data_IF_738604943597
#
_entry.id   IF_738604943597
#
_cell.length_a   1.000
_cell.length_b   1.000
_cell.length_c   1.000
_cell.angle_alpha   90.00
_cell.angle_beta   90.00
_cell.angle_gamma   90.00
#
_symmetry.space_group_name_H-M   'P 1'
#
loop_
_entity.id
_entity.type
_entity.pdbx_description
1 polymer ?
#
# COMPACT_ATOMS: atom_id res chain seq x y z
N UNK A 1 84.93 6.51 19.31
CA UNK A 1 84.66 6.09 20.61
C UNK A 1 83.04 6.07 20.67
N UNK A 2 82.67 4.60 20.70
CA UNK A 2 82.41 3.66 21.61
C UNK A 2 80.99 3.92 22.16
N UNK A 3 79.94 2.94 22.40
CA UNK A 3 79.96 1.62 21.52
C UNK A 3 79.41 0.83 22.53
N UNK A 4 78.67 -0.45 21.64
CA UNK A 4 78.29 -1.82 22.25
C UNK A 4 76.88 -1.26 23.42
N UNK A 5 76.15 -2.82 23.41
CA UNK A 5 75.61 -4.31 22.65
C UNK A 5 74.28 -4.93 23.31
N UNK A 6 74.17 -6.61 22.77
CA UNK A 6 74.14 -7.78 22.06
C UNK A 6 73.45 -7.78 20.95
N UNK A 7 72.83 -8.89 20.07
CA UNK A 7 73.42 -10.04 20.05
C UNK A 7 71.97 -10.98 21.46
N UNK A 8 71.18 -12.26 21.05
CA UNK A 8 71.36 -13.19 20.48
C UNK A 8 69.45 -13.91 20.08
N UNK A 9 69.26 -14.37 19.10
CA UNK A 9 69.98 -15.09 18.04
C UNK A 9 69.39 -16.84 17.83
N UNK A 10 68.67 -17.31 17.60
CA UNK A 10 68.76 -18.98 16.88
C UNK A 10 67.06 -19.10 16.38
N UNK A 11 66.56 -19.82 15.39
CA UNK A 11 66.53 -21.31 15.34
C UNK A 11 66.41 -22.17 16.05
N UNK A 12 65.15 -23.56 15.65
CA UNK A 12 65.24 -23.93 13.88
C UNK A 12 64.37 -24.70 13.51
N UNK A 13 64.11 -25.66 12.64
CA UNK A 13 62.91 -26.86 12.82
C UNK A 13 62.10 -26.51 11.97
N UNK A 14 61.07 -27.42 10.89
CA UNK A 14 61.55 -28.24 9.60
C UNK A 14 60.86 -29.74 9.90
N UNK A 15 60.28 -29.59 8.41
CA UNK A 15 59.57 -31.00 8.47
C UNK A 15 58.05 -31.45 9.41
N UNK A 16 57.13 -32.10 8.55
CA UNK A 16 57.04 -32.58 7.25
C UNK A 16 55.75 -33.06 7.03
N UNK A 17 55.51 -33.93 5.93
CA UNK A 17 53.93 -33.55 4.87
C UNK A 17 53.56 -35.10 5.08
N UNK A 18 52.03 -35.07 5.11
CA UNK A 18 51.20 -36.27 4.71
C UNK A 18 49.88 -35.57 3.65
N UNK A 19 49.83 -36.66 2.85
CA UNK A 19 48.66 -36.83 2.15
C UNK A 19 48.34 -38.32 2.15
N UNK A 20 46.54 -39.25 2.19
CA UNK A 20 46.19 -38.45 1.30
C UNK A 20 44.55 -38.93 1.99
N UNK A 21 43.35 -39.36 1.24
CA UNK A 21 42.63 -40.13 -0.12
C UNK A 21 41.80 -39.18 -0.30
N UNK A 22 41.59 -39.74 -1.50
CA UNK A 22 40.70 -39.84 -2.37
C UNK A 22 39.13 -40.67 -2.10
N UNK A 23 38.08 -40.40 -2.46
CA UNK A 23 36.82 -41.80 -2.43
C UNK A 23 36.33 -41.13 -3.79
N UNK A 24 36.44 -42.38 -4.76
CA UNK A 24 35.43 -42.10 -6.26
C UNK A 24 33.97 -42.66 -6.51
N UNK A 25 33.45 -41.87 -7.34
CA UNK A 25 32.29 -42.64 -7.48
C UNK A 25 31.02 -42.44 -7.06
N UNK A 26 29.26 -42.68 -7.45
CA UNK A 26 29.18 -42.72 -8.70
C UNK A 26 28.00 -42.19 -9.23
N UNK A 27 27.62 -41.40 -10.49
CA UNK A 27 26.00 -40.83 -10.67
C UNK A 27 25.56 -39.27 -10.26
N UNK A 28 24.79 -38.97 -10.76
CA UNK A 28 23.74 -39.12 -12.17
C UNK A 28 23.45 -37.55 -12.14
N UNK A 29 23.62 -37.52 -13.75
CA UNK A 29 22.79 -36.19 -14.21
C UNK A 29 21.75 -35.37 -13.85
N UNK A 30 21.51 -34.89 -13.87
CA UNK A 30 19.83 -34.63 -14.12
C UNK A 30 20.20 -32.74 -13.75
N UNK A 31 20.23 -32.16 -15.37
CA UNK A 31 19.93 -30.98 -15.52
C UNK A 31 18.27 -30.32 -15.23
N UNK A 32 18.18 -29.50 -13.79
CA UNK A 32 17.07 -28.83 -13.34
C UNK A 32 17.53 -27.52 -13.16
N UNK A 33 17.09 -26.78 -14.38
CA UNK A 33 17.64 -25.24 -14.02
C UNK A 33 17.02 -24.60 -13.16
N UNK A 34 17.34 -24.48 -11.90
CA UNK A 34 16.49 -23.94 -10.86
C UNK A 34 17.31 -22.75 -10.92
N UNK A 35 16.28 -21.45 -10.98
CA UNK A 35 16.91 -20.41 -10.76
C UNK A 35 17.28 -19.85 -9.82
N UNK A 36 18.13 -20.25 -9.30
CA UNK A 36 18.50 -19.40 -7.62
C UNK A 36 18.31 -18.01 -7.51
N UNK A 37 17.21 -17.72 -6.69
CA UNK A 37 16.45 -16.51 -6.22
C UNK A 37 17.38 -15.93 -4.96
N UNK A 38 18.76 -15.72 -5.40
CA UNK A 38 19.58 -14.90 -3.89
C UNK A 38 18.88 -14.51 -3.24
N UNK A 39 18.55 -14.75 -1.91
CA UNK A 39 18.13 -13.75 -0.75
C UNK A 39 19.06 -12.94 0.02
N UNK A 40 18.80 -11.62 0.21
CA UNK A 40 20.09 -11.02 0.78
C UNK A 40 18.99 -10.67 2.24
N UNK A 41 19.65 -11.20 3.27
CA UNK A 41 19.02 -10.76 4.35
C UNK A 41 19.58 -8.96 5.14
N UNK A 42 18.30 -8.39 5.30
CA UNK A 42 18.35 -7.13 5.56
C UNK A 42 17.70 -7.08 7.05
N UNK A 43 18.09 -6.76 8.34
CA UNK A 43 16.72 -6.22 8.85
C UNK A 43 16.53 -7.48 9.67
N UNK A 44 16.23 -9.01 9.63
CA UNK A 44 15.75 -9.86 9.49
C UNK A 44 14.51 -10.20 8.89
N UNK A 45 14.48 -9.63 7.42
CA UNK A 45 13.58 -9.40 6.31
C UNK A 45 14.59 -10.34 5.09
N UNK A 46 13.78 -11.28 4.58
CA UNK A 46 14.40 -12.13 3.53
C UNK A 46 13.88 -10.97 2.20
N UNK A 47 14.87 -10.83 1.57
CA UNK A 47 14.97 -9.46 0.44
C UNK A 47 15.45 -10.36 -0.75
N UNK A 48 14.40 -10.51 -1.81
CA UNK A 48 14.68 -10.88 -3.29
C UNK A 48 15.32 -9.94 -3.90
N UNK A 49 16.97 -10.47 -4.33
CA UNK A 49 17.35 -9.86 -5.41
C UNK A 49 16.61 -8.91 -6.49
N UNK A 50 15.59 -9.71 -7.30
CA UNK A 50 14.58 -9.74 -8.12
C UNK A 50 13.41 -8.73 -7.65
N UNK A 51 13.07 -8.03 -8.21
CA UNK A 51 11.44 -7.48 -7.30
C UNK A 51 10.15 -8.62 -8.22
N UNK A 52 9.03 -8.65 -8.16
CA UNK A 52 7.76 -9.35 -8.51
C UNK A 52 7.42 -8.21 -9.61
N UNK A 53 6.37 -8.91 -9.77
CA UNK A 53 5.53 -8.06 -10.82
C UNK A 53 4.76 -6.49 -10.67
N UNK A 54 4.79 -6.14 -9.28
CA UNK A 54 4.75 -5.03 -9.00
C UNK A 54 5.57 -4.15 -8.37
N UNK A 55 7.01 -4.38 -8.50
CA UNK A 55 8.09 -3.73 -8.01
C UNK A 55 8.36 -3.93 -6.57
N UNK A 56 7.89 -5.31 -6.02
CA UNK A 56 8.09 -4.87 -4.43
C UNK A 56 9.49 -6.15 -4.53
N UNK A 57 10.71 -6.20 -3.64
CA UNK A 57 11.76 -6.93 -3.44
C UNK A 57 11.17 -7.53 -2.22
N UNK A 58 10.27 -7.22 -1.30
CA UNK A 58 10.40 -7.90 -0.04
C UNK A 58 8.99 -7.29 1.12
N UNK A 59 9.00 -7.76 1.57
CA UNK A 59 7.86 -7.25 2.95
C UNK A 59 6.21 -7.53 2.98
N UNK A 60 5.12 -7.16 3.37
CA UNK A 60 3.94 -7.58 3.12
C UNK A 60 3.01 -7.73 2.30
N UNK A 61 3.71 -6.80 1.31
CA UNK A 61 2.88 -7.04 -0.20
C UNK A 61 3.69 -7.23 -1.36
N UNK A 62 4.93 -7.73 -1.03
CA UNK A 62 5.91 -8.76 -1.98
C UNK A 62 4.83 -10.11 -2.37
N UNK A 63 4.52 -10.71 -3.54
CA UNK A 63 4.22 -11.58 -4.29
C UNK A 63 5.04 -12.71 -4.76
N UNK A 64 5.88 -14.00 -3.97
CA UNK A 64 6.60 -14.70 -4.24
C UNK A 64 5.87 -15.62 -5.47
N UNK A 65 5.13 -15.67 -5.45
CA UNK A 65 4.11 -16.66 -6.60
C UNK A 65 3.20 -15.87 -7.95
N UNK A 66 3.92 -15.80 -8.84
CA UNK A 66 2.65 -15.01 -10.21
C UNK A 66 1.84 -15.65 -10.33
N UNK A 67 0.83 -15.56 -9.10
CA UNK A 67 -0.99 -15.92 -9.60
C UNK A 67 -0.98 -15.85 -10.69
N UNK A 68 -1.54 -17.28 -10.84
CA UNK A 68 -2.13 -17.44 -12.73
C UNK A 68 -3.47 -16.19 -12.81
N UNK A 69 -2.93 -15.83 -14.39
CA UNK A 69 -3.71 -14.77 -15.02
C UNK A 69 -5.17 -15.20 -15.10
N UNK A 70 -6.07 -15.42 -13.59
CA UNK A 70 -7.54 -16.13 -13.65
C UNK A 70 -8.70 -15.31 -14.92
N UNK A 71 -8.07 -14.34 -15.16
CA UNK A 71 -8.36 -14.07 -16.70
C UNK A 71 -8.22 -13.99 -17.65
N UNK A 72 -8.19 -14.73 -18.71
CA UNK A 72 -7.56 -14.85 -20.24
C UNK A 72 -7.41 -13.57 -21.07
N UNK A 73 -5.99 -13.55 -20.97
CA UNK A 73 -5.42 -12.28 -21.62
C UNK A 73 -6.30 -11.54 -22.81
N UNK A 74 -7.17 -12.08 -24.08
CA UNK A 74 -8.34 -11.79 -24.61
C UNK A 74 -9.69 -11.18 -23.72
N UNK A 75 -9.78 -11.60 -22.88
CA UNK A 75 -10.39 -10.59 -21.92
C UNK A 75 -10.35 -9.69 -21.29
N UNK A 76 -8.82 -9.13 -21.16
CA UNK A 76 -8.61 -8.32 -20.11
C UNK A 76 -7.93 -7.23 -21.84
N UNK A 77 -7.61 -7.85 -22.72
CA UNK A 77 -7.64 -6.71 -23.84
C UNK A 77 -8.87 -5.94 -24.35
N UNK A 78 -9.93 -6.94 -24.47
CA UNK A 78 -11.40 -6.72 -24.47
C UNK A 78 -12.04 -6.09 -23.12
N UNK A 79 -11.27 -5.86 -21.92
CA UNK A 79 -11.48 -4.68 -21.07
C UNK A 79 -11.13 -3.68 -21.49
N UNK A 80 -9.66 -3.63 -22.11
CA UNK A 80 -8.68 -2.14 -22.07
C UNK A 80 -9.61 -1.56 -23.55
N UNK A 81 -9.57 -2.31 -23.80
CA UNK A 81 -10.75 -1.31 -25.35
C UNK A 81 -12.09 -1.23 -24.73
N UNK A 82 -12.69 -1.54 -24.10
CA UNK A 82 -14.09 -0.78 -23.39
C UNK A 82 -13.67 0.33 -22.50
N UNK A 83 -12.17 0.51 -21.39
CA UNK A 83 -12.29 1.44 -20.58
C UNK A 83 -10.91 2.53 -21.87
N UNK A 84 -10.47 2.65 -22.92
CA UNK A 84 -10.27 3.29 -23.04
C UNK A 84 -10.94 4.39 -24.11
N UNK A 85 -11.97 3.86 -24.82
CA UNK A 85 -13.31 4.12 -25.46
C UNK A 85 -14.15 5.37 -24.04
N UNK A 86 -14.09 4.60 -23.30
CA UNK A 86 -14.73 5.58 -22.20
C UNK A 86 -13.60 7.17 -21.88
N UNK A 87 -12.64 6.54 -21.47
CA UNK A 87 -11.89 7.81 -21.21
C UNK A 87 -11.67 8.67 -22.54
N UNK A 88 -11.70 8.14 -23.92
CA UNK A 88 -11.95 9.10 -24.43
C UNK A 88 -12.92 10.31 -24.97
N UNK A 89 -13.71 9.80 -23.84
CA UNK A 89 -15.39 10.76 -23.82
C UNK A 89 -15.88 10.50 -22.76
N UNK A 90 -14.81 11.36 -21.84
CA UNK A 90 -15.40 10.74 -20.54
C UNK A 90 -16.56 11.33 -19.79
N UNK A 91 -16.36 12.89 -19.93
CA UNK A 91 -18.03 13.32 -19.49
C UNK A 91 -18.92 13.36 -19.67
N UNK A 92 -19.58 12.82 -21.27
CA UNK A 92 -20.43 11.88 -21.30
C UNK A 92 -20.71 10.61 -20.93
N UNK A 93 -19.65 10.21 -20.80
CA UNK A 93 -19.52 8.81 -19.82
C UNK A 93 -20.17 8.81 -18.50
N UNK A 94 -19.29 9.90 -17.88
CA UNK A 94 -19.96 9.93 -16.49
C UNK A 94 -21.30 10.55 -16.38
N UNK A 95 -22.28 11.45 -17.11
CA UNK A 95 -23.07 11.72 -17.17
C UNK A 95 -24.61 10.67 -17.85
N UNK A 96 -24.09 10.13 -18.61
CA UNK A 96 -24.88 9.53 -18.98
C UNK A 96 -24.68 7.78 -18.74
N UNK A 97 -23.73 7.20 -18.24
CA UNK A 97 -23.17 6.03 -18.11
C UNK A 97 -22.39 5.86 -16.38
N UNK A 98 -22.56 6.47 -15.63
CA UNK A 98 -21.86 6.16 -14.12
C UNK A 98 -21.65 5.21 -13.82
N UNK A 99 -23.37 4.59 -13.63
CA UNK A 99 -23.52 3.24 -13.30
C UNK A 99 -22.60 1.79 -14.37
N UNK A 100 -22.39 2.19 -15.30
CA UNK A 100 -21.98 1.27 -16.69
C UNK A 100 -20.16 1.37 -15.71
N UNK A 101 -19.26 2.86 -15.24
CA UNK A 101 -18.43 2.76 -14.85
C UNK A 101 -17.89 2.37 -13.70
N UNK A 102 -19.04 2.39 -12.83
CA UNK A 102 -19.08 1.61 -11.33
C UNK A 102 -19.36 0.08 -11.52
N UNK A 103 -19.83 -0.45 -12.64
CA UNK A 103 -19.87 -2.37 -12.76
C UNK A 103 -18.19 -2.19 -13.24
N UNK A 104 -17.55 -1.83 -13.95
CA UNK A 104 -16.29 -1.85 -14.62
C UNK A 104 -15.28 -1.85 -13.34
N UNK A 105 -15.26 -0.59 -12.55
CA UNK A 105 -14.38 -0.43 -11.31
C UNK A 105 -14.71 -1.88 -10.59
N UNK A 106 -15.90 -2.25 -10.53
CA UNK A 106 -16.01 -3.43 -9.13
C UNK A 106 -15.73 -4.87 -9.77
N UNK A 107 -15.15 -4.87 -11.15
CA UNK A 107 -14.72 -6.01 -12.42
C UNK A 107 -13.18 -6.07 -12.43
N UNK A 108 -12.67 -5.24 -12.11
CA UNK A 108 -11.13 -4.87 -12.19
C UNK A 108 -11.18 -3.78 -13.33
N UNK A 109 -10.22 -2.57 -12.99
CA UNK A 109 -9.33 -1.75 -14.44
C UNK A 109 -8.71 -2.54 -14.69
N UNK A 110 -8.11 -3.01 -15.78
CA UNK A 110 -6.80 -3.82 -16.57
C UNK A 110 -5.60 -2.95 -16.41
N UNK A 111 -4.25 -3.54 -15.50
CA UNK A 111 -3.43 -2.26 -15.32
C UNK A 111 -3.21 -1.57 -16.45
N UNK A 112 -2.46 -1.88 -17.71
CA UNK A 112 -2.20 -0.66 -18.64
C UNK A 112 -3.46 0.41 -18.72
N UNK A 113 -4.33 0.17 -18.43
CA UNK A 113 -5.21 1.62 -18.28
C UNK A 113 -5.32 1.95 -16.84
N UNK A 114 -5.06 1.05 -15.98
CA UNK A 114 -5.36 1.87 -14.39
C UNK A 114 -4.56 3.62 -14.06
N UNK A 115 -3.48 3.54 -14.45
CA UNK A 115 -3.22 5.45 -13.86
C UNK A 115 -4.06 6.08 -14.29
N UNK A 116 -4.34 6.19 -15.91
CA UNK A 116 -5.20 7.27 -16.74
C UNK A 116 -6.39 7.17 -16.12
N UNK A 117 -7.34 5.67 -16.03
CA UNK A 117 -8.33 5.68 -14.69
C UNK A 117 -8.64 6.21 -13.85
N UNK A 118 -8.06 6.06 -13.05
CA UNK A 118 -7.82 6.43 -11.59
C UNK A 118 -7.43 8.19 -11.91
N UNK A 119 -6.70 8.63 -12.56
CA UNK A 119 -6.60 10.15 -12.73
C UNK A 119 -7.71 10.76 -12.79
N UNK A 120 -8.49 10.24 -14.13
CA UNK A 120 -10.03 10.35 -14.42
C UNK A 120 -11.01 10.52 -13.60
N UNK A 121 -11.03 8.90 -12.74
CA UNK A 121 -11.81 9.29 -11.50
C UNK A 121 -11.74 9.78 -10.40
N UNK A 122 -10.87 10.24 -9.47
CA UNK A 122 -10.84 11.28 -8.96
C UNK A 122 -10.90 12.06 -8.63
N UNK A 123 -10.63 12.76 -10.47
CA UNK A 123 -10.79 14.69 -11.16
C UNK A 123 -9.26 15.06 -11.43
N UNK A 124 -8.55 14.57 -10.68
CA UNK A 124 -7.27 14.84 -10.84
C UNK A 124 -6.79 15.60 -12.44
N UNK A 125 -7.59 14.75 -13.25
CA UNK A 125 -7.14 15.14 -14.70
C UNK A 125 -7.93 16.36 -14.95
N UNK A 126 -9.22 16.83 -14.31
CA UNK A 126 -9.76 18.09 -14.77
C UNK A 126 -8.50 19.07 -13.99
N UNK A 127 -8.34 19.19 -12.67
CA UNK A 127 -7.61 19.73 -12.05
C UNK A 127 -5.95 20.29 -12.88
N UNK A 128 -5.36 19.09 -13.60
CA UNK A 128 -4.27 19.59 -14.18
C UNK A 128 -4.39 19.95 -15.25
N UNK A 129 -5.85 19.82 -16.00
CA UNK A 129 -5.91 20.71 -17.43
C UNK A 129 -6.34 22.37 -16.78
N UNK A 130 -6.69 22.91 -15.88
CA UNK A 130 -7.29 23.94 -15.19
C UNK A 130 -5.85 24.40 -14.86
N UNK A 131 -5.27 23.81 -14.10
CA UNK A 131 -3.75 24.42 -13.79
C UNK A 131 -2.61 23.56 -14.13
N UNK A 132 -2.12 23.74 -15.20
CA UNK A 132 -1.21 23.11 -16.16
C UNK A 132 0.31 23.40 -15.78
N UNK A 133 0.74 24.36 -15.09
CA UNK A 133 2.07 24.95 -14.52
C UNK A 133 1.91 24.86 -13.20
N UNK A 134 1.10 24.88 -12.49
CA UNK A 134 0.88 25.10 -10.88
C UNK A 134 1.87 24.26 -10.13
N UNK A 135 1.96 23.02 -10.65
CA UNK A 135 2.69 22.34 -9.91
C UNK A 135 4.50 22.13 -10.19
N UNK A 136 4.82 22.45 -10.92
CA UNK A 136 6.32 22.84 -11.69
C UNK A 136 6.47 23.87 -10.90
N UNK A 137 5.81 25.25 -10.66
CA UNK A 137 5.76 26.63 -9.62
C UNK A 137 5.63 26.30 -8.40
N UNK A 138 5.43 25.07 -7.67
CA UNK A 138 5.24 24.68 -6.57
C UNK A 138 5.80 23.88 -6.26
N UNK A 139 6.78 23.14 -7.16
CA UNK A 139 8.06 22.39 -6.36
C UNK A 139 9.30 23.41 -6.76
N UNK A 140 9.36 24.18 -7.66
CA UNK A 140 10.69 25.42 -7.18
C UNK A 140 10.76 26.25 -6.13
N UNK A 141 9.36 26.32 -5.46
CA UNK A 141 9.11 27.34 -4.32
C UNK A 141 9.93 26.84 -2.73
N UNK A 142 9.85 27.31 -2.10
CA UNK A 142 10.46 27.05 -0.96
C UNK A 142 9.05 26.37 0.13
N UNK A 143 9.20 25.40 1.00
CA UNK A 143 8.03 24.99 1.94
C UNK A 143 8.48 25.43 3.25
N UNK A 144 7.09 25.38 4.13
CA UNK A 144 7.55 25.56 5.57
C UNK A 144 8.52 24.42 5.83
N UNK A 145 9.85 24.65 6.82
CA UNK A 145 10.61 23.76 7.27
C UNK A 145 10.15 22.44 8.13
N UNK A 146 8.87 23.00 8.81
CA UNK A 146 8.57 21.87 9.28
C UNK A 146 8.00 20.53 8.46
N UNK A 147 7.02 21.11 7.46
CA UNK A 147 6.80 19.77 6.78
C UNK A 147 8.11 19.81 5.90
N UNK A 148 9.08 20.40 5.26
CA UNK A 148 9.78 19.61 4.59
C UNK A 148 11.04 18.79 5.34
N UNK A 149 11.16 18.84 6.62
CA UNK A 149 11.75 18.12 7.65
C UNK A 149 11.00 17.10 8.50
N UNK A 150 9.57 17.42 8.41
CA UNK A 150 8.58 16.05 8.65
C UNK A 150 9.00 14.92 7.90
N UNK A 151 8.75 15.61 6.42
CA UNK A 151 8.46 14.94 4.77
C UNK A 151 9.97 13.94 4.81
N UNK A 152 11.14 14.66 5.09
CA UNK A 152 12.22 13.88 4.64
C UNK A 152 12.50 12.73 5.99
N UNK A 153 12.01 12.83 6.79
CA UNK A 153 12.05 11.64 7.94
C UNK A 153 11.20 10.96 7.78
N UNK A 154 10.21 11.06 7.02
CA UNK A 154 9.19 10.21 6.41
C UNK A 154 9.73 8.98 4.90
N UNK A 155 10.55 9.38 4.27
CA UNK A 155 10.55 9.17 2.95
C UNK A 155 10.71 8.01 2.87
N UNK A 156 11.95 7.42 3.99
CA UNK A 156 12.50 6.27 4.02
C UNK A 156 11.76 5.03 4.37
N UNK A 157 10.33 5.58 5.14
CA UNK A 157 9.43 4.77 5.56
C UNK A 157 8.35 4.36 4.59
N UNK A 158 8.20 4.73 3.48
CA UNK A 158 7.17 4.34 2.52
C UNK A 158 7.66 3.74 1.50
N UNK A 159 7.38 2.53 1.75
CA UNK A 159 7.34 1.02 0.74
C UNK A 159 9.14 0.90 0.67
N UNK A 160 10.28 0.79 1.57
CA UNK A 160 11.49 0.87 1.51
C UNK A 160 12.06 -0.33 1.04
N UNK A 161 10.76 -1.66 0.51
CA UNK A 161 11.48 -3.22 -0.41
C UNK A 161 10.95 -2.58 -1.92
N UNK A 162 10.35 -1.55 -2.35
CA UNK A 162 10.21 -1.34 -3.62
C UNK A 162 11.16 -0.42 -4.66
N UNK A 163 11.38 -1.00 -5.61
CA UNK A 163 12.25 -0.48 -6.67
C UNK A 163 12.59 0.66 -6.61
N UNK A 164 11.40 1.51 -6.71
CA UNK A 164 11.10 2.79 -6.49
C UNK A 164 12.04 3.77 -5.30
N UNK A 165 11.78 3.31 -4.15
CA UNK A 165 11.93 3.66 -3.18
C UNK A 165 12.78 3.55 -2.29
N UNK A 166 13.89 1.74 -2.69
CA UNK A 166 14.86 0.99 -2.28
C UNK A 166 16.25 2.09 -2.10
N UNK A 167 16.18 2.72 -2.89
CA UNK A 167 17.41 3.90 -3.45
C UNK A 167 17.33 5.33 -2.23
N UNK A 168 18.12 5.39 -1.60
CA UNK A 168 18.01 6.58 -0.71
C UNK A 168 18.27 7.75 -1.35
N UNK A 169 17.75 8.76 -1.25
CA UNK A 169 17.68 10.18 -2.27
C UNK A 169 17.69 9.48 -4.08
N UNK A 170 17.17 8.53 -3.97
CA UNK A 170 16.58 7.81 -5.41
C UNK A 170 15.66 8.74 -6.23
N UNK A 171 15.47 8.26 -7.42
CA UNK A 171 14.83 9.39 -8.06
C UNK A 171 13.03 9.25 -7.47
N UNK A 172 12.58 8.07 -7.19
CA UNK A 172 11.22 8.08 -6.50
C UNK A 172 11.09 8.70 -5.06
N UNK A 173 12.29 8.60 -4.11
CA UNK A 173 12.39 9.27 -3.31
C UNK A 173 12.41 11.29 -3.09
N UNK A 174 12.71 11.19 -4.40
CA UNK A 174 12.80 12.56 -4.48
C UNK A 174 11.36 13.13 -5.40
N UNK A 175 11.14 12.32 -6.01
CA UNK A 175 10.02 12.51 -6.68
C UNK A 175 8.79 12.67 -5.40
N UNK A 176 8.66 11.30 -4.69
CA UNK A 176 7.82 11.48 -3.52
C UNK A 176 7.96 13.14 -2.71
N UNK A 177 9.58 13.25 -2.26
CA UNK A 177 9.67 15.00 -1.71
C UNK A 177 9.11 15.72 -3.02
N UNK A 178 9.18 15.42 -3.52
CA UNK A 178 8.52 16.89 -4.50
C UNK A 178 7.11 16.88 -4.56
N UNK A 179 5.89 16.10 -4.67
CA UNK A 179 4.70 15.70 -4.51
C UNK A 179 4.14 16.53 -3.26
N UNK A 180 4.68 15.87 -2.40
CA UNK A 180 4.33 16.18 -0.78
C UNK A 180 4.58 17.78 -0.46
N UNK A 181 5.57 18.26 -0.74
CA UNK A 181 6.32 19.51 -0.40
C UNK A 181 5.06 20.26 -1.16
N UNK A 182 5.01 20.21 -2.49
CA UNK A 182 4.13 20.75 -3.53
C UNK A 182 2.31 20.70 -3.04
N UNK A 183 2.03 19.46 -1.87
CA UNK A 183 1.02 19.75 -1.58
C UNK A 183 0.87 20.40 -0.50
N UNK A 184 1.38 20.67 0.44
CA UNK A 184 1.81 21.23 1.66
C UNK A 184 2.17 22.96 1.34
N UNK A 185 2.29 22.97 0.03
CA UNK A 185 2.21 24.03 -0.36
C UNK A 185 0.83 25.10 -0.70
N UNK A 186 0.40 23.76 -1.71
CA UNK A 186 -1.20 24.28 -1.83
C UNK A 186 -2.19 24.35 -1.06
N UNK A 187 -1.85 23.56 0.04
CA UNK A 187 -2.77 23.61 1.17
C UNK A 187 -2.10 23.82 2.33
N UNK A 188 -1.54 25.09 2.66
CA UNK A 188 -0.94 25.39 3.51
C UNK A 188 -1.82 25.15 5.14
N UNK A 189 -3.01 25.16 4.89
CA UNK A 189 -3.72 25.20 6.55
C UNK A 189 -4.08 23.59 6.88
N UNK A 190 -3.60 22.21 5.95
CA UNK A 190 -3.73 20.77 6.25
C UNK A 190 -1.84 20.63 6.70
N UNK A 191 -1.27 21.64 6.11
CA UNK A 191 0.39 21.30 5.76
C UNK A 191 0.91 19.95 4.90
N UNK A 192 1.72 19.24 5.68
CA UNK A 192 1.35 17.79 5.73
C UNK A 192 1.53 17.28 6.95
N UNK A 193 0.35 15.65 6.25
CA UNK A 193 0.34 14.59 7.73
C UNK A 193 0.66 13.17 6.94
N UNK A 194 1.89 12.74 7.99
CA UNK A 194 2.45 11.87 7.70
C UNK A 194 1.47 10.70 7.23
N UNK A 195 0.44 10.32 7.23
CA UNK A 195 -0.70 9.37 6.47
C UNK A 195 -0.64 9.64 5.27
N UNK A 196 -0.64 11.18 4.38
CA UNK A 196 -0.38 11.23 3.16
C UNK A 196 0.81 10.92 2.10
N UNK A 197 2.05 10.22 2.99
CA UNK A 197 3.18 9.93 2.29
C UNK A 197 3.11 8.51 1.83
N UNK A 198 2.22 7.30 2.33
CA UNK A 198 1.97 6.18 1.89
C UNK A 198 1.22 6.45 0.77
N UNK A 199 0.00 7.43 0.66
CA UNK A 199 -0.96 7.60 -0.27
C UNK A 199 -0.30 8.05 -1.78
N UNK A 200 1.17 8.98 -1.50
CA UNK A 200 1.58 9.97 -2.63
C UNK A 200 2.76 8.71 -3.25
N UNK A 201 3.18 7.58 -2.70
CA UNK A 201 4.29 7.00 -2.80
C UNK A 201 3.30 5.75 -3.64
N UNK A 202 2.18 5.50 -3.23
CA UNK A 202 1.06 4.04 -3.94
C UNK A 202 0.73 5.00 -5.00
N UNK A 203 0.58 5.98 -5.33
CA UNK A 203 0.00 7.16 -6.84
C UNK A 203 1.19 6.95 -7.55
N UNK A 204 2.82 7.19 -7.12
CA UNK A 204 4.04 7.01 -7.88
C UNK A 204 4.26 5.97 -8.36
N UNK A 205 3.97 5.25 -7.77
CA UNK A 205 3.88 3.64 -8.54
C UNK A 205 3.47 3.03 -9.78
N UNK A 206 2.33 4.02 -10.46
CA UNK A 206 1.19 3.84 -10.89
C UNK A 206 1.93 5.35 -11.75
N UNK A 207 1.84 6.47 -12.00
CA UNK A 207 1.49 7.58 -12.43
C UNK A 207 2.93 8.53 -12.13
N UNK A 208 2.80 9.37 -13.40
CA UNK A 208 4.12 10.27 -13.39
C UNK A 208 3.82 11.67 -11.78
N UNK A 209 5.23 12.17 -11.41
CA UNK A 209 4.68 13.24 -10.10
C UNK A 209 4.16 14.02 -10.15
N UNK A 210 3.23 14.82 -11.63
CA UNK A 210 2.49 15.90 -11.64
C UNK A 210 1.11 15.47 -11.88
N UNK A 211 0.91 14.04 -12.43
CA UNK A 211 -0.45 13.23 -12.00
C UNK A 211 -0.52 12.54 -10.87
N UNK A 212 0.61 12.56 -10.30
CA UNK A 212 0.39 12.10 -8.67
C UNK A 212 -0.07 13.24 -7.83
N UNK A 213 0.64 13.75 -8.35
CA UNK A 213 0.08 15.06 -6.94
C UNK A 213 -1.23 15.49 -7.52
N UNK A 214 -1.60 15.79 -8.66
CA UNK A 214 -3.18 15.94 -8.99
C UNK A 214 -4.02 14.82 -8.58
N UNK A 215 -3.86 13.46 -8.29
CA UNK A 215 -4.69 12.43 -7.95
C UNK A 215 -4.67 12.61 -5.89
N UNK A 216 -3.39 13.24 -5.40
CA UNK A 216 -3.40 13.49 -4.30
C UNK A 216 -4.35 14.46 -3.51
N UNK A 217 -4.12 15.74 -4.31
CA UNK A 217 -5.18 16.93 -4.35
C UNK A 217 -6.54 16.53 -4.01
N UNK A 218 -7.05 15.50 -5.18
CA UNK A 218 -8.10 15.38 -5.31
C UNK A 218 -8.67 14.50 -4.52
N UNK A 219 -7.77 13.31 -3.75
CA UNK A 219 -7.87 12.09 -3.21
C UNK A 219 -8.40 13.44 -1.28
N UNK A 220 -7.54 14.26 -1.05
CA UNK A 220 -7.43 15.18 0.15
C UNK A 220 -8.76 15.84 0.22
N UNK A 221 -9.12 16.00 -1.21
CA UNK A 221 -10.41 17.63 -0.97
C UNK A 221 -11.68 17.17 -1.20
N UNK A 222 -11.83 15.48 -2.02
CA UNK A 222 -13.39 15.01 -2.41
C UNK A 222 -13.52 14.22 -1.21
N UNK A 223 -12.51 13.49 -1.22
CA UNK A 223 -12.48 11.97 -0.71
C UNK A 223 -12.21 11.71 0.87
N UNK A 224 -11.57 12.60 1.50
CA UNK A 224 -10.96 12.92 3.12
C UNK A 224 -10.83 13.90 3.32
N UNK A 225 -11.78 14.60 3.19
CA UNK A 225 -12.02 16.27 3.57
C UNK A 225 -12.08 16.22 4.68
N UNK A 226 -10.91 16.80 5.83
CA UNK A 226 -10.84 17.11 6.87
C UNK A 226 -10.56 15.63 7.78
N UNK A 227 -10.02 14.68 7.10
CA UNK A 227 -9.01 13.78 7.94
C UNK A 227 -7.87 14.12 8.29
N UNK A 228 -7.36 14.62 7.63
CA UNK A 228 -5.63 15.24 7.97
C UNK A 228 -5.42 16.59 8.90
N UNK A 229 -6.92 16.74 9.07
CA UNK A 229 -7.06 18.00 9.96
C UNK A 229 -5.89 17.89 11.88
N UNK A 230 -5.48 18.85 12.45
CA UNK A 230 -5.12 18.58 13.74
C UNK A 230 -6.10 18.36 14.68
N UNK A 231 -6.44 17.27 14.87
CA UNK A 231 -7.54 16.42 16.26
C UNK A 231 -8.29 15.30 15.15
N UNK A 232 -8.10 15.17 14.35
CA UNK A 232 -8.45 14.48 13.28
C UNK A 232 -10.35 14.25 13.21
N UNK A 233 -10.67 15.25 13.54
CA UNK A 233 -12.29 15.47 14.07
C UNK A 233 -13.15 14.24 13.27
N UNK A 234 -13.11 14.93 11.64
CA UNK A 234 -13.82 13.92 11.17
C UNK A 234 -13.34 12.08 11.20
N UNK A 235 -12.60 11.68 11.21
CA UNK A 235 -11.85 10.39 11.53
C UNK A 235 -12.41 10.01 12.90
N UNK A 236 -12.82 10.89 14.07
CA UNK A 236 -13.58 10.35 14.97
C UNK A 236 -14.94 10.58 15.10
N UNK A 237 -15.12 11.56 14.06
CA UNK A 237 -16.97 11.16 13.73
C UNK A 237 -17.32 9.64 13.04
N UNK A 238 -16.46 9.42 11.83
CA UNK A 238 -16.62 8.55 10.77
C UNK A 238 -16.02 6.96 11.38
N UNK A 239 -15.09 7.01 12.66
CA UNK A 239 -15.12 5.99 13.51
C UNK A 239 -16.46 5.76 14.18
N UNK A 240 -17.26 6.56 14.92
CA UNK A 240 -18.88 6.22 15.47
C UNK A 240 -19.81 6.01 14.65
N UNK A 241 -19.70 6.06 13.16
CA UNK A 241 -20.36 6.02 12.27
C UNK A 241 -20.28 4.19 11.58
N UNK A 242 -18.60 4.33 11.51
CA UNK A 242 -18.41 2.51 11.84
C UNK A 242 -18.51 1.59 12.28
N UNK A 243 -18.61 2.20 13.77
CA UNK A 243 -18.75 1.47 15.11
C UNK A 243 -20.27 1.05 15.18
N UNK A 244 -21.25 2.19 14.94
CA UNK A 244 -23.11 1.87 14.46
C UNK A 244 -23.03 1.00 13.21
N UNK A 245 -22.20 0.77 12.54
CA UNK A 245 -22.42 -0.67 11.30
C UNK A 245 -21.97 -1.37 11.85
N UNK A 246 -20.61 -1.59 12.92
CA UNK A 246 -20.11 -2.90 13.02
C UNK A 246 -21.64 -3.35 13.86
N UNK A 247 -22.47 -2.50 14.88
CA UNK A 247 -23.01 -3.39 15.67
C UNK A 247 -24.58 -4.13 15.04
N UNK A 248 -24.75 -3.44 13.28
CA UNK A 248 -25.59 -3.53 12.58
C UNK A 248 -25.07 -4.94 11.86
N UNK A 249 -23.98 -5.28 10.81
CA UNK A 249 -23.16 -6.07 10.30
C UNK A 249 -22.68 -7.25 11.21
N UNK A 250 -22.13 -7.11 12.37
CA UNK A 250 -21.67 -8.07 12.89
C UNK A 250 -21.63 -7.14 14.51
N UNK A 251 -23.25 -7.87 15.50
CA UNK A 251 -23.44 -7.61 16.38
C UNK A 251 -22.67 -8.22 17.75
N UNK A 252 -22.08 -9.61 17.45
CA UNK A 252 -21.20 -9.96 18.57
C UNK A 252 -19.67 -9.35 18.17
N UNK A 253 -18.97 -8.56 17.29
CA UNK A 253 -17.95 -8.24 17.06
C UNK A 253 -17.79 -6.76 17.57
N UNK A 254 -19.04 -6.11 17.53
CA UNK A 254 -19.45 -4.93 18.71
C UNK A 254 -19.42 -5.25 20.01
N UNK A 255 -20.27 -6.17 20.43
CA UNK A 255 -20.39 -6.64 22.19
C UNK A 255 -19.06 -6.84 22.44
N UNK A 256 -18.12 -7.35 21.57
CA UNK A 256 -16.68 -7.59 22.18
C UNK A 256 -16.19 -6.49 22.27
N UNK A 257 -15.82 -5.75 21.27
CA UNK A 257 -14.88 -4.31 21.66
C UNK A 257 -15.64 -3.25 22.48
N UNK A 258 -16.57 -3.43 22.43
CA UNK A 258 -17.42 -2.27 23.60
C UNK A 258 -17.05 -2.94 24.98
N UNK A 259 -16.84 -4.20 25.12
CA UNK A 259 -16.76 -4.66 26.51
C UNK A 259 -15.01 -4.65 26.66
N UNK A 260 -14.16 -4.93 25.53
CA UNK A 260 -12.84 -4.31 25.80
C UNK A 260 -12.77 -2.74 26.05
N UNK A 261 -13.48 -1.98 25.74
CA UNK A 261 -13.21 -0.74 25.74
C UNK A 261 -12.78 -0.37 24.49
N UNK A 262 -12.45 -0.86 23.45
CA UNK A 262 -11.59 -0.66 22.18
C UNK A 262 -12.48 0.22 21.53
N UNK A 263 -12.25 1.77 21.19
CA UNK A 263 -12.66 2.86 20.72
C UNK A 263 -12.05 2.48 19.30
N UNK A 264 -12.97 2.97 18.29
CA UNK A 264 -12.87 3.28 16.64
C UNK A 264 -11.20 3.33 16.18
N UNK A 265 -10.73 4.58 16.62
CA UNK A 265 -9.69 5.65 16.45
C UNK A 265 -8.47 4.38 16.69
N UNK A 266 -8.21 3.48 17.60
CA UNK A 266 -7.20 2.85 18.01
C UNK A 266 -6.77 1.43 17.36
N UNK A 267 -7.80 1.63 16.47
CA UNK A 267 -7.33 0.27 14.94
C UNK A 267 -7.33 0.89 13.99
N UNK A 268 -8.61 2.05 13.54
CA UNK A 268 -9.00 2.19 12.26
C UNK A 268 -7.89 3.73 11.71
N UNK A 269 -7.17 4.28 12.19
CA UNK A 269 -6.44 5.14 11.89
C UNK A 269 -5.65 5.45 10.57
N UNK A 270 -4.81 4.13 10.19
CA UNK A 270 -4.19 3.88 9.19
C UNK A 270 -4.96 3.51 7.68
N UNK A 271 -5.91 2.54 8.63
CA UNK A 271 -6.91 2.13 7.75
C UNK A 271 -7.19 2.99 6.57
N UNK A 272 -8.12 4.16 7.43
CA UNK A 272 -8.43 5.49 6.78
C UNK A 272 -7.94 6.62 6.37
N UNK A 273 -7.10 6.99 6.92
CA UNK A 273 -5.80 7.90 6.46
C UNK A 273 -4.70 7.23 5.46
N UNK A 274 -4.53 5.87 5.41
CA UNK A 274 -4.01 5.67 4.46
C UNK A 274 -4.64 5.07 3.74
N UNK A 275 -6.29 4.93 3.54
CA UNK A 275 -6.74 4.38 2.52
C UNK A 275 -6.23 2.62 2.34
N UNK A 276 -5.72 2.42 2.84
CA UNK A 276 -5.70 0.58 3.19
C UNK A 276 -3.81 0.86 2.71
N UNK A 277 -3.45 1.35 2.01
CA UNK A 277 -2.40 1.45 1.42
C UNK A 277 -1.09 0.55 1.84
N UNK A 278 -1.29 0.57 3.23
CA UNK A 278 -0.13 -0.26 4.35
C UNK A 278 -0.88 -1.60 4.97
N UNK A 279 -2.10 -1.73 4.75
CA UNK A 279 -2.58 -2.99 5.37
C UNK A 279 -3.07 -4.10 3.99
N UNK A 280 -3.17 -4.07 3.21
CA UNK A 280 -3.58 -4.56 2.20
C UNK A 280 -2.36 -5.54 1.48
N UNK A 281 -2.71 -6.71 0.73
CA UNK A 281 -2.04 -7.22 -0.48
C UNK A 281 -2.36 -6.69 -1.56
N UNK A 282 -1.30 -6.57 -1.95
CA UNK A 282 -1.10 -5.62 -3.34
C UNK A 282 -2.15 -5.41 -4.38
N UNK A 283 -2.28 -6.91 -4.70
CA UNK A 283 -3.72 -7.34 -6.00
C UNK A 283 -4.81 -6.61 -5.11
N UNK A 284 -5.16 -6.50 -4.26
CA UNK A 284 -6.50 -6.57 -3.36
C UNK A 284 -6.78 -4.69 -3.10
N UNK A 285 -5.48 -4.06 -2.42
CA UNK A 285 -5.10 -2.91 -2.18
C UNK A 285 -5.63 -1.99 -4.08
N UNK A 286 -5.16 -2.08 -4.91
CA UNK A 286 -5.29 -1.95 -6.39
C UNK A 286 -7.24 -2.22 -7.04
N UNK A 287 -7.67 -3.21 -5.97
CA UNK A 287 -9.08 -3.72 -6.60
C UNK A 287 -9.99 -2.46 -5.48
N UNK A 288 -9.79 -2.41 -4.10
CA UNK A 288 -10.34 -1.87 -3.58
C UNK A 288 -9.79 -0.09 -3.84
N UNK A 289 -9.32 0.13 -5.00
CA UNK A 289 -8.85 1.84 -5.17
C UNK A 289 -9.36 1.77 -6.42
N UNK A 290 -9.51 0.85 -7.31
CA UNK A 290 -10.73 1.19 -8.28
C UNK A 290 -11.92 1.38 -8.17
N UNK A 291 -12.65 0.87 -7.19
CA UNK A 291 -13.94 0.87 -6.70
C UNK A 291 -13.87 2.24 -5.71
N UNK A 292 -12.71 2.56 -4.62
CA UNK A 292 -12.81 4.12 -3.58
C UNK A 292 -13.03 4.96 -4.81
N UNK A 293 -12.02 5.19 -5.52
CA UNK A 293 -11.83 6.58 -6.39
C UNK A 293 -13.45 6.49 -7.31
N UNK A 294 -14.19 5.55 -7.78
CA UNK A 294 -15.13 5.37 -8.37
C UNK A 294 -16.52 6.04 -7.58
N UNK A 295 -16.56 5.05 -5.95
CA UNK A 295 -17.80 5.37 -4.96
C UNK A 295 -17.76 6.05 -4.01
N UNK A 296 -16.52 6.96 -3.49
CA UNK A 296 -16.01 7.66 -2.91
C UNK A 296 -15.89 6.59 -1.51
N UNK A 297 -15.11 7.41 -0.10
CA UNK A 297 -14.94 6.81 1.14
C UNK A 297 -16.04 5.29 1.28
N UNK A 298 -17.20 5.35 1.44
CA UNK A 298 -18.27 4.05 1.34
C UNK A 298 -17.67 3.22 0.52
N UNK A 299 -16.26 2.98 0.60
CA UNK A 299 -15.95 1.73 -0.23
C UNK A 299 -14.27 1.33 1.45
N UNK A 300 -13.84 2.40 2.03
CA UNK A 300 -13.21 2.45 2.81
C UNK A 300 -13.91 1.75 4.31
N UNK A 301 -15.35 2.22 4.71
CA UNK A 301 -16.04 1.67 5.32
C UNK A 301 -16.38 -0.03 5.43
N UNK A 302 -16.86 -0.71 3.80
CA UNK A 302 -16.87 -1.87 3.76
C UNK A 302 -15.84 -2.49 3.90
N UNK A 303 -14.63 -2.15 3.62
CA UNK A 303 -13.43 -3.11 3.63
C UNK A 303 -13.15 -3.21 5.01
N UNK A 304 -13.12 -2.22 5.84
CA UNK A 304 -13.55 -2.03 7.08
C UNK A 304 -14.25 -2.95 7.95
N UNK A 305 -15.72 -3.12 7.30
CA UNK A 305 -16.67 -3.96 8.05
C UNK A 305 -16.19 -5.08 7.96
N UNK A 306 -15.79 -5.70 6.38
CA UNK A 306 -15.62 -7.05 6.19
C UNK A 306 -14.02 -7.33 7.11
N UNK A 307 -12.84 -6.80 7.45
CA UNK A 307 -12.15 -7.06 8.08
C UNK A 307 -12.46 -7.06 9.37
N UNK A 308 -12.94 -6.37 9.82
CA UNK A 308 -13.34 -6.50 11.38
C UNK A 308 -14.44 -7.77 11.60
N UNK A 309 -15.59 -7.99 10.72
CA UNK A 309 -16.41 -9.28 11.05
C UNK A 309 -15.78 -10.88 10.10
N UNK A 310 -14.31 -10.49 9.73
CA UNK A 310 -14.03 -11.78 9.41
C UNK A 310 -12.68 -12.13 10.54
N UNK A 311 -12.30 -11.06 10.56
CA UNK A 311 -11.09 -10.98 12.01
C UNK A 311 -11.68 -11.65 13.06
N UNK A 312 -12.93 -10.64 13.83
CA UNK A 312 -13.35 -10.97 15.06
C UNK A 312 -14.51 -12.05 14.99
N UNK A 313 -14.95 -11.82 13.81
CA UNK A 313 -16.82 -12.79 14.08
C UNK A 313 -16.62 -13.88 14.19
N UNK A 314 -15.63 -14.79 14.18
CA UNK A 314 -15.93 -16.02 14.70
C UNK A 314 -15.65 -16.13 16.23
N UNK A 315 -16.33 -17.07 17.16
CA UNK A 315 -16.47 -17.52 18.48
C UNK A 315 -15.14 -18.18 19.02
N UNK A 316 -14.55 -19.10 18.10
CA UNK A 316 -13.43 -19.11 18.18
C UNK A 316 -11.83 -18.42 18.42
N UNK A 317 -12.08 -17.30 17.46
CA UNK A 317 -11.32 -16.26 17.80
C UNK A 317 -11.52 -15.28 18.95
N UNK A 318 -12.71 -14.73 19.34
CA UNK A 318 -13.64 -14.13 20.48
C UNK A 318 -12.69 -14.82 21.37
N UNK A 319 -12.72 -15.90 21.62
CA UNK A 319 -12.46 -16.84 22.84
C UNK A 319 -10.62 -16.97 23.03
N UNK A 320 -9.94 -16.46 21.58
CA UNK A 320 -8.64 -16.01 22.17
C UNK A 320 -8.22 -14.73 21.87
N UNK A 321 -8.92 -13.74 22.11
CA UNK A 321 -8.75 -12.27 22.51
C UNK A 321 -9.65 -12.21 23.58
N UNK A 322 -9.04 -12.21 25.05
CA UNK A 322 -9.69 -12.65 26.27
C UNK A 322 -9.20 -11.00 26.61
N UNK A 323 -8.64 -10.38 26.22
CA UNK A 323 -7.90 -8.45 26.69
C UNK A 323 -8.22 -7.28 25.51
N UNK A 324 -7.76 -6.27 26.14
CA UNK A 324 -8.01 -5.16 24.72
C UNK A 324 -6.78 -5.26 24.10
N UNK A 325 -5.23 -6.03 24.69
CA UNK A 325 -4.54 -6.41 23.49
C UNK A 325 -4.24 -7.02 22.55
N UNK A 326 -4.73 -8.38 22.76
CA UNK A 326 -4.99 -9.58 21.74
C UNK A 326 -5.70 -9.09 20.52
N UNK A 327 -6.79 -8.55 20.91
CA UNK A 327 -7.91 -7.81 20.33
C UNK A 327 -7.67 -6.58 19.24
N UNK A 328 -6.50 -6.16 19.81
CA UNK A 328 -6.11 -4.55 19.16
C UNK A 328 -4.67 -5.71 18.39
N UNK A 329 -4.22 -6.26 18.80
CA UNK A 329 -3.22 -7.58 17.91
C UNK A 329 -3.68 -7.83 16.59
N UNK A 330 -4.55 -8.22 16.51
CA UNK A 330 -5.25 -9.12 15.48
C UNK A 330 -6.10 -7.83 14.53
N UNK A 331 -6.57 -7.08 15.22
CA UNK A 331 -7.05 -5.70 14.28
C UNK A 331 -6.02 -5.08 13.17
N UNK A 332 -4.79 -4.54 14.43
CA UNK A 332 -3.76 -4.17 13.64
C UNK A 332 -3.18 -4.87 12.59
N UNK A 333 -2.87 -6.56 12.43
CA UNK A 333 -2.69 -7.68 12.12
C UNK A 333 -3.86 -8.54 11.41
N UNK A 334 -4.97 -7.97 10.42
CA UNK A 334 -6.11 -9.20 9.93
C UNK A 334 -5.23 -10.37 9.21
N UNK A 335 -5.96 -11.44 9.47
CA UNK A 335 -5.51 -12.54 9.21
C UNK A 335 -5.21 -12.42 7.54
N UNK A 336 -4.27 -13.15 6.73
CA UNK A 336 -4.25 -12.74 5.18
C UNK A 336 -4.97 -13.03 5.13
N UNK A 337 -5.79 -14.46 4.96
CA UNK A 337 -6.76 -15.12 4.02
C UNK A 337 -8.01 -14.43 4.38
N UNK A 338 -7.99 -13.25 4.42
CA UNK A 338 -9.51 -12.42 4.74
C UNK A 338 -8.91 -11.09 3.64
N UNK A 339 -7.62 -10.79 3.62
CA UNK A 339 -7.42 -9.86 2.90
C UNK A 339 -7.09 -10.01 1.34
N UNK A 340 -7.00 -11.39 0.93
CA UNK A 340 -6.47 -11.99 0.19
C UNK A 340 -7.46 -11.31 -1.26
N UNK A 341 -7.65 -11.11 -2.34
CA UNK A 341 -8.54 -10.37 -3.52
C UNK A 341 -9.52 -10.90 -3.43
N UNK A 342 -10.08 -12.87 -3.87
CA UNK A 342 -11.16 -13.16 -3.78
C UNK A 342 -11.99 -13.20 -3.02
N UNK A 343 -11.27 -13.10 -1.63
CA UNK A 343 -12.01 -13.09 -0.61
C UNK A 343 -13.04 -11.57 -0.12
N UNK A 344 -11.84 -10.98 -0.08
CA UNK A 344 -12.56 -9.43 0.22
C UNK A 344 -12.92 -8.80 -0.66
N UNK A 345 -13.10 -8.45 -2.51
CA UNK A 345 -13.92 -8.38 -2.68
C UNK A 345 -15.10 -8.96 -3.14
N UNK A 346 -15.06 -10.14 -3.03
CA UNK A 346 -16.22 -11.31 -2.79
C UNK A 346 -16.97 -10.00 -1.63
N UNK A 347 -16.43 -10.70 -0.65
CA UNK A 347 -17.70 -10.00 0.84
C UNK A 347 -17.67 -8.50 0.91
N UNK A 348 -17.30 -7.24 0.23
CA UNK A 348 -16.80 -6.03 0.04
C UNK A 348 -18.71 -6.32 -0.67
N UNK A 349 -18.33 -6.61 -2.01
CA UNK A 349 -19.44 -6.86 -3.33
C UNK A 349 -20.91 -7.74 -2.73
N UNK A 350 -20.63 -8.30 -1.61
CA UNK A 350 -21.65 -8.91 -1.10
C UNK A 350 -22.80 -8.20 0.30
N UNK A 351 -21.95 -7.00 0.62
CA UNK A 351 -22.14 -6.45 1.50
C UNK A 351 -23.42 -5.02 0.88
N UNK A 352 -22.54 -4.98 -0.25
CA UNK A 352 -23.42 -4.07 -1.08
C UNK A 352 -24.61 -4.40 -1.82
N UNK A 353 -25.22 -5.73 -2.03
CA UNK A 353 -26.69 -6.10 -2.00
C UNK A 353 -27.41 -6.39 -0.85
N UNK A 354 -26.78 -6.22 0.51
CA UNK A 354 -27.64 -6.30 1.41
C UNK A 354 -27.57 -5.11 2.23
N UNK A 355 -26.70 -3.94 1.90
CA UNK A 355 -26.91 -2.38 2.44
C UNK A 355 -27.42 -1.41 1.87
N UNK A 356 -28.87 -1.34 1.84
CA UNK A 356 -29.74 -0.17 1.64
C UNK A 356 -29.15 1.08 2.52
N UNK A 357 -28.71 0.64 3.81
CA UNK A 357 -28.26 1.90 4.99
C UNK A 357 -27.15 2.98 4.50
N UNK A 358 -26.44 2.38 3.36
CA UNK A 358 -25.26 3.74 3.20
C UNK A 358 -25.62 4.29 2.16
N UNK A 359 -26.65 5.20 2.24
CA UNK A 359 -27.63 5.99 0.94
C UNK A 359 -26.32 7.23 0.86
N UNK A 360 -26.34 7.58 -0.02
CA UNK A 360 -25.82 9.54 -0.66
C UNK A 360 -26.42 10.36 0.51
N UNK A 361 -25.64 10.31 1.69
CA UNK A 361 -25.08 12.17 2.05
C UNK A 361 -23.93 12.25 0.82
#
# INVERSE_FOLDING_TARGET
MTGRSRFESRSDDVMASSYPEQVTSQGVDNDDSGSETSSIVHNGSVISTVPDRHGFLGGTQYSTDPKQQTVPAIVVLRREQKWLRMLAHWDRVMNANYKKVRERCRKGIPPSVRPRAWLFLCGGKLLLEQSKTLYKELILQEGDARWVDDIRKDLHRQFPFHEMFVDQAGHGQRDLFQVLKAYSILNESVGYCQAQAPVAAFLLMHMPAEEAFWCLVSICDKYLTGYYSQGMETLQIDGEILFGLVKKVSPNVYKHLKKQKIEPILYMTEWFLCVFTRTLPWDTILRVWDMFLCEGVKIVFKVALVLLKFSLGRAGVLKKCPTMYETLEVLRNPPQAIMEEEFLINQVSTLQKNTAFIKEN
#
